data_IF_563075643031
#
_entry.id   IF_563075643031
#
_cell.length_a   1.000
_cell.length_b   1.000
_cell.length_c   1.000
_cell.angle_alpha   90.00
_cell.angle_beta   90.00
_cell.angle_gamma   90.00
#
_symmetry.space_group_name_H-M   'P 1'
#
loop_
_entity.id
_entity.type
_entity.pdbx_description
1 polymer ?
#
# COMPACT_ATOMS: atom_id res chain seq x y z
N UNK A 1 5.60 17.17 -6.51
CA UNK A 1 5.66 17.23 -4.98
C UNK A 1 4.94 15.66 -4.90
N UNK A 2 6.14 15.23 -4.35
CA UNK A 2 5.31 13.39 -3.59
C UNK A 2 5.29 13.95 -1.73
N UNK A 3 4.44 13.57 -1.66
CA UNK A 3 4.18 13.03 -0.07
C UNK A 3 4.65 12.40 0.75
N UNK A 4 5.20 12.08 2.05
CA UNK A 4 6.24 11.19 2.41
C UNK A 4 5.26 11.80 3.85
N UNK A 5 4.30 9.98 4.26
CA UNK A 5 3.44 9.87 5.37
C UNK A 5 4.07 9.58 6.61
N UNK A 6 4.83 10.14 7.60
CA UNK A 6 5.59 9.29 8.70
C UNK A 6 5.07 8.59 9.39
N UNK A 7 4.09 7.80 10.28
CA UNK A 7 3.54 7.52 11.82
C UNK A 7 5.36 7.09 12.49
N UNK A 8 5.31 7.59 14.04
CA UNK A 8 6.45 7.07 14.76
C UNK A 8 5.85 5.10 15.20
N UNK A 9 6.86 4.72 14.66
CA UNK A 9 6.54 3.05 15.05
C UNK A 9 7.68 2.77 15.79
N UNK A 10 7.08 2.16 16.71
CA UNK A 10 8.21 1.65 17.44
C UNK A 10 8.36 -0.07 17.34
N UNK A 11 9.99 -0.10 17.32
CA UNK A 11 10.07 -1.66 17.20
C UNK A 11 11.96 -1.46 15.95
N UNK A 12 12.43 -2.64 15.65
CA UNK A 12 13.49 -2.40 15.44
C UNK A 12 13.30 -2.76 14.00
N UNK A 13 12.25 -2.66 13.28
CA UNK A 13 11.83 -3.36 11.49
C UNK A 13 12.43 -1.77 10.79
N UNK A 14 11.79 -0.47 11.71
CA UNK A 14 11.87 0.90 10.94
C UNK A 14 12.93 1.81 11.86
N UNK A 15 13.49 1.55 12.44
CA UNK A 15 13.85 2.11 13.98
C UNK A 15 15.21 2.97 13.31
N UNK A 16 15.76 3.16 11.86
CA UNK A 16 16.36 3.64 10.99
C UNK A 16 15.74 5.04 10.74
N UNK A 17 14.34 4.82 10.58
CA UNK A 17 13.31 6.22 10.08
C UNK A 17 13.08 7.10 11.11
N UNK A 18 12.99 8.41 10.61
CA UNK A 18 13.07 8.89 9.30
C UNK A 18 14.98 9.43 9.00
N UNK A 19 15.79 9.00 9.82
CA UNK A 19 16.92 9.66 9.34
C UNK A 19 17.37 8.47 7.79
N UNK A 20 17.13 7.64 7.44
CA UNK A 20 17.40 7.01 6.09
C UNK A 20 16.68 7.77 4.62
N UNK A 21 15.82 8.56 5.74
CA UNK A 21 15.72 9.39 4.38
C UNK A 21 16.38 10.83 4.43
N UNK A 22 17.34 11.04 5.17
CA UNK A 22 18.07 12.55 5.48
C UNK A 22 18.43 12.73 3.84
N UNK A 23 19.00 14.20 3.27
CA UNK A 23 18.72 14.70 2.05
C UNK A 23 17.51 14.59 1.05
N UNK A 24 16.80 13.37 1.65
CA UNK A 24 15.32 13.10 0.90
C UNK A 24 14.58 14.16 0.88
N UNK A 25 13.73 14.39 2.57
CA UNK A 25 13.46 14.97 3.44
C UNK A 25 13.26 16.50 3.02
N UNK A 26 15.27 16.85 2.63
CA UNK A 26 15.54 18.57 2.32
C UNK A 26 14.80 18.81 1.08
N UNK A 27 14.52 18.07 -0.04
CA UNK A 27 13.92 18.39 -1.03
C UNK A 27 13.01 19.22 -1.19
N UNK A 28 12.81 20.65 -2.16
CA UNK A 28 11.66 21.19 -2.17
C UNK A 28 10.17 20.42 -2.94
N UNK A 29 10.73 19.16 -3.71
CA UNK A 29 9.41 18.73 -4.43
C UNK A 29 9.12 17.48 -3.31
N UNK A 30 9.25 17.31 -1.86
CA UNK A 30 8.77 16.41 -0.79
C UNK A 30 7.90 17.36 -0.24
N UNK A 31 6.45 16.98 0.39
CA UNK A 31 6.03 17.42 1.84
C UNK A 31 5.71 15.95 2.57
N UNK A 32 6.59 16.44 4.10
CA UNK A 32 6.56 15.39 4.94
C UNK A 32 5.38 15.88 5.90
N UNK A 33 4.93 14.79 5.89
CA UNK A 33 3.48 14.83 6.87
C UNK A 33 4.19 13.83 8.16
N UNK A 34 4.00 14.55 8.91
CA UNK A 34 4.25 13.48 10.68
C UNK A 34 2.94 13.73 11.19
N UNK A 35 2.87 11.96 11.91
CA UNK A 35 1.55 11.67 12.58
C UNK A 35 1.72 12.34 14.04
N UNK A 36 0.33 12.17 14.74
CA UNK A 36 0.16 13.51 15.47
C UNK A 36 0.18 14.74 15.48
N UNK A 37 1.02 15.63 14.27
CA UNK A 37 0.72 16.81 13.97
C UNK A 37 -0.17 17.44 12.53
N UNK A 38 0.33 16.09 11.42
CA UNK A 38 -0.15 16.85 10.44
C UNK A 38 -1.55 15.68 9.82
N UNK A 39 -0.74 14.03 10.31
CA UNK A 39 -1.77 13.09 10.00
C UNK A 39 -2.74 13.15 10.93
N UNK A 40 -4.47 13.30 10.78
CA UNK A 40 -5.49 13.10 11.83
C UNK A 40 -5.91 11.07 12.00
N UNK A 41 -6.04 10.61 12.74
CA UNK A 41 -6.82 9.33 13.27
C UNK A 41 -7.63 9.72 12.09
N UNK A 42 -8.26 7.94 11.35
CA UNK A 42 -8.96 7.73 10.83
C UNK A 42 -10.57 7.72 11.51
N UNK A 43 -11.58 8.46 10.91
CA UNK A 43 -13.16 8.56 11.93
C UNK A 43 -13.51 7.28 12.09
N UNK A 44 -14.07 7.06 12.82
CA UNK A 44 -14.77 5.64 13.22
C UNK A 44 -15.95 5.44 11.99
N UNK A 45 -16.64 6.62 11.90
CA UNK A 45 -17.56 6.53 10.94
C UNK A 45 -17.33 6.11 9.70
N UNK A 46 -16.16 6.30 8.92
CA UNK A 46 -15.50 5.95 8.08
C UNK A 46 -15.10 4.27 7.91
N UNK A 47 -14.33 4.50 9.36
CA UNK A 47 -14.37 2.85 9.47
C UNK A 47 -15.00 1.72 9.33
N UNK A 48 -16.42 1.91 10.30
CA UNK A 48 -17.43 1.08 9.77
C UNK A 48 -18.41 1.14 8.58
N UNK A 49 -17.70 1.77 7.64
CA UNK A 49 -18.27 1.59 6.49
C UNK A 49 -17.59 0.70 5.36
N UNK A 50 -16.79 0.38 5.68
CA UNK A 50 -15.49 -0.92 5.21
C UNK A 50 -15.98 -2.25 6.39
N UNK A 51 -15.42 -1.56 7.81
CA UNK A 51 -15.43 -3.02 8.38
C UNK A 51 -16.38 -2.71 9.58
N UNK A 52 -17.15 -3.97 9.24
CA UNK A 52 -18.31 -4.60 10.75
C UNK A 52 -17.93 -3.89 12.11
N UNK A 53 -18.89 -3.57 12.47
CA UNK A 53 -18.66 -3.14 14.60
C UNK A 53 -18.17 -3.74 15.13
N UNK A 54 -18.37 -5.62 14.78
CA UNK A 54 -17.84 -6.11 15.77
C UNK A 54 -16.18 -6.42 15.93
N UNK A 55 -16.31 -6.40 14.62
CA UNK A 55 -14.38 -6.29 13.48
C UNK A 55 -13.82 -5.24 14.52
N UNK A 56 -14.39 -4.38 14.13
CA UNK A 56 -13.89 -2.94 15.04
C UNK A 56 -13.63 -3.05 16.42
N UNK A 57 -14.73 -2.85 17.13
CA UNK A 57 -14.86 -3.40 18.67
C UNK A 57 -13.77 -4.21 18.54
N UNK A 58 -13.05 -5.50 18.27
CA UNK A 58 -12.50 -6.12 18.18
C UNK A 58 -10.93 -5.95 18.25
N UNK A 59 -10.59 -4.95 17.60
CA UNK A 59 -9.46 -4.39 17.03
C UNK A 59 -9.37 -3.09 17.82
N UNK A 60 -10.24 -2.21 18.33
CA UNK A 60 -9.87 -1.85 19.70
C UNK A 60 -9.79 -1.96 21.13
N UNK A 61 -9.53 -3.36 21.08
CA UNK A 61 -9.38 -4.19 22.21
C UNK A 61 -7.91 -4.26 22.12
N UNK A 62 -7.17 -4.54 21.21
CA UNK A 62 -5.69 -4.65 20.66
C UNK A 62 -5.03 -3.10 21.19
N UNK A 63 -3.68 -3.48 21.64
CA UNK A 63 -2.56 -2.32 21.66
C UNK A 63 -2.62 -1.77 20.73
N UNK A 64 -2.77 -2.16 19.66
CA UNK A 64 -2.28 -1.41 18.27
C UNK A 64 -3.42 -0.71 18.02
N UNK A 65 -4.82 -0.24 18.63
CA UNK A 65 -5.76 0.33 17.89
C UNK A 65 -5.17 2.04 17.70
N UNK A 66 -4.76 2.47 18.45
CA UNK A 66 -4.03 3.87 17.92
C UNK A 66 -2.79 3.64 16.55
N UNK A 67 -1.94 2.68 16.49
CA UNK A 67 -1.04 2.50 15.35
C UNK A 67 -2.10 2.50 14.15
N UNK A 68 -3.30 1.63 13.79
CA UNK A 68 -4.23 1.37 12.95
C UNK A 68 -4.89 2.59 12.70
N UNK A 69 -5.37 3.37 13.60
CA UNK A 69 -5.97 4.53 13.28
C UNK A 69 -5.01 5.68 12.56
N UNK A 70 -4.20 5.85 13.15
CA UNK A 70 -3.05 6.95 12.23
C UNK A 70 -2.52 5.80 11.03
N UNK A 71 -2.44 4.78 10.86
CA UNK A 71 -1.79 4.35 9.74
C UNK A 71 -2.81 4.14 8.56
N UNK A 72 -4.03 4.24 9.12
CA UNK A 72 -4.96 4.28 8.00
C UNK A 72 -5.49 5.76 7.88
N UNK A 73 -5.33 6.53 9.06
CA UNK A 73 -5.30 8.08 8.86
C UNK A 73 -4.63 8.89 7.50
N UNK A 74 -3.00 7.98 7.54
CA UNK A 74 -2.15 8.55 6.47
C UNK A 74 -2.14 7.96 5.36
N UNK A 75 -3.15 6.82 5.12
CA UNK A 75 -3.35 6.50 3.49
C UNK A 75 -4.61 7.13 2.94
N UNK A 76 -5.80 7.68 3.84
CA UNK A 76 -6.82 8.58 3.71
C UNK A 76 -6.18 9.63 3.36
N UNK A 77 -5.85 10.52 4.40
CA UNK A 77 -4.84 11.83 3.84
C UNK A 77 -3.85 11.85 2.77
N UNK A 78 -3.39 11.01 2.82
CA UNK A 78 -2.42 10.84 1.56
C UNK A 78 -3.43 10.68 -0.19
N UNK A 79 -3.99 9.64 0.27
CA UNK A 79 -5.34 10.18 -1.25
C UNK A 79 -6.04 11.12 -1.09
N UNK A 80 -6.52 12.05 -0.69
CA UNK A 80 -7.32 13.25 -0.36
C UNK A 80 -6.00 14.26 -0.72
N UNK A 81 -4.79 14.58 -0.61
CA UNK A 81 -4.01 15.44 -0.64
C UNK A 81 -3.42 15.50 -2.56
N UNK A 82 -3.46 13.84 -2.98
CA UNK A 82 -3.63 13.87 -4.04
C UNK A 82 -4.73 14.05 -4.98
N UNK A 83 -5.91 14.04 -4.46
CA UNK A 83 -6.77 14.39 -5.21
C UNK A 83 -7.18 15.92 -5.28
N UNK A 84 -6.77 16.62 -3.95
CA UNK A 84 -6.40 18.02 -4.01
C UNK A 84 -5.22 18.84 -4.95
N UNK A 85 -4.37 17.71 -5.63
CA UNK A 85 -3.55 18.33 -6.43
C UNK A 85 -2.28 18.79 -5.96
N UNK A 86 -2.31 18.80 -4.08
CA UNK A 86 -1.04 19.35 -3.65
C UNK A 86 0.02 18.51 -3.42
N UNK A 87 0.12 16.86 -3.85
CA UNK A 87 0.97 16.39 -3.79
C UNK A 87 0.20 15.53 -5.19
N UNK A 88 1.53 14.79 -6.13
CA UNK A 88 1.19 13.86 -6.95
C UNK A 88 1.33 11.91 -6.40
N UNK A 89 2.20 11.96 -6.07
CA UNK A 89 1.94 10.67 -5.05
C UNK A 89 2.59 10.66 -4.10
N UNK A 90 2.42 9.64 -3.62
CA UNK A 90 2.95 9.06 -2.09
C UNK A 90 3.40 7.89 -1.51
N UNK A 91 4.25 7.74 -0.34
CA UNK A 91 4.84 6.82 0.25
C UNK A 91 4.21 7.01 1.50
N UNK A 92 3.24 5.97 2.40
CA UNK A 92 2.73 5.86 3.50
C UNK A 92 3.67 4.72 4.58
N UNK A 93 4.18 5.11 5.65
CA UNK A 93 4.68 4.44 6.55
C UNK A 93 3.44 4.12 7.52
N UNK A 94 3.30 2.82 7.38
CA UNK A 94 2.27 2.50 8.05
C UNK A 94 3.45 1.17 9.50
N UNK A 95 2.38 1.27 10.68
CA UNK A 95 2.80 0.64 11.67
C UNK A 95 2.15 -0.98 12.00
N UNK A 96 1.26 -1.24 11.32
CA UNK A 96 0.49 -2.76 11.21
C UNK A 96 -0.08 -2.57 9.76
N UNK A 97 -0.08 -3.82 9.15
CA UNK A 97 -0.57 -4.24 7.77
C UNK A 97 -1.95 -3.91 7.81
N UNK A 98 -2.27 -4.05 6.52
CA UNK A 98 -3.76 -3.56 6.36
C UNK A 98 -4.44 -4.41 5.23
N UNK A 99 -3.23 -5.44 4.60
CA UNK A 99 -4.64 -6.54 3.66
C UNK A 99 -5.12 -7.66 3.80
N UNK A 100 -4.70 -7.97 5.50
CA UNK A 100 -5.64 -8.93 5.76
C UNK A 100 -6.36 -8.44 6.95
N UNK A 101 -6.77 -7.52 7.01
CA UNK A 101 -7.95 -6.75 7.61
C UNK A 101 -9.21 -6.96 6.66
N UNK A 102 -10.35 -7.36 6.85
CA UNK A 102 -11.40 -7.65 5.97
C UNK A 102 -12.70 -7.21 6.60
N UNK A 103 -13.95 -7.22 6.24
CA UNK A 103 -15.17 -6.92 6.40
C UNK A 103 -15.09 -7.30 8.26
N UNK A 104 -15.42 -8.74 8.57
CA UNK A 104 -15.37 -9.42 9.80
C UNK A 104 -14.68 -9.88 10.05
N UNK A 105 -13.19 -10.21 9.77
CA UNK A 105 -11.87 -10.49 10.64
C UNK A 105 -10.63 -9.78 10.38
N UNK A 106 -9.74 -10.03 11.00
CA UNK A 106 -8.59 -9.36 11.00
C UNK A 106 -7.15 -10.15 11.48
N UNK A 107 -6.23 -10.23 10.84
CA UNK A 107 -4.95 -11.08 11.35
C UNK A 107 -3.57 -10.87 10.78
N UNK A 108 -2.82 -11.69 11.22
CA UNK A 108 -1.39 -11.08 10.27
C UNK A 108 -0.68 -9.89 10.45
N UNK A 109 -1.28 -9.08 11.99
CA UNK A 109 -0.22 -7.79 11.72
C UNK A 109 -1.29 -6.98 11.17
N UNK A 110 -2.36 -7.36 10.84
CA UNK A 110 -3.41 -6.08 10.03
C UNK A 110 -4.51 -6.00 10.97
N UNK A 111 -4.75 -4.66 11.01
CA UNK A 111 -5.79 -4.66 12.29
C UNK A 111 -7.19 -3.43 10.94
N UNK A 112 -6.78 -2.78 10.67
CA UNK A 112 -7.74 -2.06 9.37
C UNK A 112 -7.04 -1.84 8.23
N UNK A 113 -8.12 -1.87 7.07
CA UNK A 113 -7.81 -1.89 5.40
C UNK A 113 -7.68 -0.25 5.29
N UNK A 114 -6.13 0.35 5.34
CA UNK A 114 -6.03 1.49 4.69
C UNK A 114 -6.31 1.85 3.36
N UNK A 115 -6.30 0.69 1.81
CA UNK A 115 -6.26 1.06 1.06
C UNK A 115 -8.11 1.09 0.92
N UNK A 116 -8.84 0.39 1.58
CA UNK A 116 -10.29 0.24 1.37
C UNK A 116 -10.82 1.72 1.89
N UNK A 117 -10.47 1.90 3.36
CA UNK A 117 -10.86 3.13 3.99
C UNK A 117 -11.05 4.38 3.03
N UNK A 118 -9.07 4.48 2.22
CA UNK A 118 -9.12 5.52 1.11
C UNK A 118 -10.14 5.68 0.14
N UNK A 119 -9.99 4.62 -0.41
CA UNK A 119 -11.39 4.03 -1.68
C UNK A 119 -12.36 4.80 -0.86
N UNK A 120 -13.24 4.07 0.27
CA UNK A 120 -14.81 4.61 0.64
C UNK A 120 -14.47 6.00 0.79
N UNK A 121 -13.30 6.84 1.30
CA UNK A 121 -13.56 8.16 1.87
C UNK A 121 -13.75 8.75 0.10
N UNK A 122 -12.85 8.43 -0.92
CA UNK A 122 -12.84 8.97 -2.03
C UNK A 122 -13.88 9.08 -2.52
N UNK A 123 -14.72 7.74 -2.90
CA UNK A 123 -16.03 7.61 -2.93
C UNK A 123 -17.24 8.65 -2.70
N UNK A 124 -16.88 8.32 -0.95
CA UNK A 124 -18.27 9.31 -0.82
C UNK A 124 -18.06 10.96 -0.81
N UNK A 125 -16.86 11.23 -0.62
CA UNK A 125 -16.37 12.56 -0.73
C UNK A 125 -16.29 13.13 -2.03
N UNK A 126 -15.96 12.53 -2.70
CA UNK A 126 -15.74 12.86 -4.57
C UNK A 126 -16.31 12.22 -5.26
N UNK A 127 -16.96 10.97 -4.95
CA UNK A 127 -17.48 10.15 -6.57
C UNK A 127 -16.63 9.36 -7.08
N UNK A 128 -15.37 9.42 -6.58
CA UNK A 128 -14.64 8.64 -7.91
C UNK A 128 -15.00 7.24 -7.36
N UNK A 129 -15.47 6.46 -8.84
CA UNK A 129 -15.39 5.07 -8.30
C UNK A 129 -14.51 4.05 -8.37
N UNK A 130 -13.27 4.06 -9.67
CA UNK A 130 -12.84 3.35 -10.39
C UNK A 130 -11.18 3.40 -9.47
N UNK A 131 -10.55 2.00 -8.49
CA UNK A 131 -9.47 2.13 -8.38
C UNK A 131 -8.59 0.81 -9.21
N UNK A 132 -7.38 1.11 -8.63
CA UNK A 132 -6.34 -0.23 -8.75
C UNK A 132 -5.58 -0.55 -7.16
N UNK A 133 -5.54 -1.91 -6.36
CA UNK A 133 -4.87 -2.06 -5.65
C UNK A 133 -4.08 -3.16 -6.64
N UNK A 134 -2.78 -2.89 -6.35
CA UNK A 134 -1.76 -3.75 -6.32
C UNK A 134 -1.24 -4.25 -5.03
N UNK A 135 -1.27 -5.22 -5.27
CA UNK A 135 -0.50 -6.06 -3.51
C UNK A 135 0.88 -6.90 -4.23
N UNK A 136 1.98 -6.26 -3.89
CA UNK A 136 2.81 -7.35 -4.23
C UNK A 136 3.60 -7.90 -2.25
N UNK A 137 2.73 -7.67 -1.16
CA UNK A 137 3.36 -8.64 -0.32
C UNK A 137 3.37 -10.40 -0.71
N UNK A 138 3.83 -10.82 -0.28
CA UNK A 138 3.93 -12.68 -0.07
C UNK A 138 2.93 -13.21 0.01
N UNK A 139 2.00 -12.59 0.94
CA UNK A 139 1.12 -13.23 1.32
C UNK A 139 -0.45 -12.79 0.72
N UNK A 140 -1.21 -13.20 1.08
CA UNK A 140 -2.54 -13.27 0.19
C UNK A 140 -3.52 -12.38 0.90
N UNK A 141 -3.51 -11.06 0.17
CA UNK A 141 -4.25 -9.73 0.55
C UNK A 141 -6.23 -10.42 0.75
N UNK A 142 -6.25 -11.42 1.51
CA UNK A 142 -7.67 -12.01 2.10
C UNK A 142 -8.51 -10.97 2.37
N UNK A 143 -7.98 -10.08 3.19
CA UNK A 143 -8.95 -8.93 3.73
C UNK A 143 -9.47 -7.99 2.74
N UNK A 144 -7.94 -7.30 1.56
CA UNK A 144 -8.61 -6.97 0.61
C UNK A 144 -9.67 -7.55 -0.31
N UNK A 145 -9.25 -8.86 -0.20
CA UNK A 145 -10.02 -9.65 -1.26
C UNK A 145 -11.67 -9.66 -0.84
N UNK A 146 -11.75 -9.72 0.76
CA UNK A 146 -13.17 -9.92 1.28
C UNK A 146 -13.81 -8.63 1.21
N UNK A 147 -13.18 -7.49 0.87
CA UNK A 147 -13.70 -6.28 1.21
C UNK A 147 -14.66 -5.95 -0.30
N UNK A 148 -13.20 -6.25 -0.93
CA UNK A 148 -13.83 -5.97 -2.49
C UNK A 148 -14.49 -6.88 -3.71
N UNK A 149 -14.74 -8.23 -3.44
CA UNK A 149 -15.23 -9.53 -3.43
C UNK A 149 -16.17 -9.04 -5.12
N UNK A 150 -16.78 -8.69 -4.54
CA UNK A 150 -18.10 -8.16 -5.07
C UNK A 150 -18.13 -6.69 -6.14
N UNK A 151 -17.08 -6.38 -6.06
CA UNK A 151 -16.40 -4.38 -6.50
C UNK A 151 -16.30 -4.73 -7.65
N UNK A 152 -16.52 -4.37 -8.91
CA UNK A 152 -16.10 -4.44 -10.24
C UNK A 152 -15.41 -3.03 -10.45
N UNK A 153 -15.53 -2.05 -9.81
CA UNK A 153 -15.30 -0.55 -9.87
C UNK A 153 -13.21 -0.96 -9.11
N UNK A 154 -13.26 -1.77 -8.71
CA UNK A 154 -11.66 -1.87 -7.93
C UNK A 154 -10.92 -3.38 -8.27
N UNK A 155 -10.04 -2.87 -9.47
CA UNK A 155 -8.97 -3.81 -9.42
C UNK A 155 -8.32 -4.30 -8.39
N UNK A 156 -8.34 -5.62 -8.15
CA UNK A 156 -7.36 -5.91 -6.91
C UNK A 156 -6.38 -6.82 -7.42
N UNK A 157 -5.70 -6.52 -8.00
CA UNK A 157 -4.12 -7.47 -8.51
C UNK A 157 -3.27 -8.12 -7.60
N UNK A 158 -3.39 -8.76 -7.26
CA UNK A 158 -2.67 -9.59 -5.79
C UNK A 158 -1.13 -10.99 -6.28
N UNK A 159 0.05 -10.58 -5.76
CA UNK A 159 0.72 -11.57 -6.20
C UNK A 159 0.94 -12.43 -4.50
N UNK A 160 0.55 -13.66 -5.03
CA UNK A 160 0.40 -14.39 -3.48
C UNK A 160 0.86 -15.97 -4.10
N UNK A 161 0.23 -17.01 -2.96
CA UNK A 161 -0.29 -18.48 -3.68
C UNK A 161 -0.81 -18.69 -4.09
N UNK A 162 -2.19 -18.10 -4.27
CA UNK A 162 -3.52 -18.27 -4.30
C UNK A 162 -3.47 -18.34 -6.50
N UNK A 163 -4.62 -18.25 -6.86
CA UNK A 163 -5.47 -18.32 -8.27
C UNK A 163 -6.90 -18.56 -8.14
N UNK A 164 -7.71 -17.67 -7.85
CA UNK A 164 -8.87 -17.38 -7.64
C UNK A 164 -9.82 -16.01 -8.04
N UNK A 165 -8.68 -16.07 -9.59
CA UNK A 165 -9.40 -14.75 -10.24
C UNK A 165 -10.46 -14.87 -10.82
N UNK A 166 -11.06 -13.84 -11.06
CA UNK A 166 -12.49 -13.43 -11.15
C UNK A 166 -12.51 -11.86 -11.80
N UNK A 167 -12.79 -11.65 -12.78
CA UNK A 167 -12.65 -10.21 -13.29
C UNK A 167 -11.90 -9.26 -12.74
N UNK A 168 -12.36 -8.51 -11.98
CA UNK A 168 -10.99 -7.19 -11.64
C UNK A 168 -10.37 -7.72 -10.71
N UNK A 169 -10.66 -9.00 -9.98
CA UNK A 169 -9.63 -9.98 -9.07
C UNK A 169 -8.62 -10.95 -9.79
N UNK A 170 -7.68 -9.87 -9.35
CA UNK A 170 -6.75 -11.53 -10.29
C UNK A 170 -5.80 -11.55 -9.47
N UNK A 171 -5.29 -12.67 -9.44
CA UNK A 171 -4.30 -13.56 -7.93
C UNK A 171 -3.06 -14.13 -8.90
N UNK A 172 -1.58 -13.77 -8.91
CA UNK A 172 -0.60 -14.06 -9.38
C UNK A 172 0.19 -14.88 -8.40
N UNK A 173 0.39 -15.93 -8.99
CA UNK A 173 0.44 -17.65 -8.43
C UNK A 173 2.47 -17.30 -8.42
N UNK A 174 3.42 -16.73 -7.10
CA UNK A 174 4.39 -17.09 -6.74
C UNK A 174 5.21 -18.08 -7.04
N UNK A 175 5.99 -18.58 -8.08
CA UNK A 175 7.03 -20.07 -7.73
C UNK A 175 7.90 -19.18 -6.43
N UNK A 176 8.48 -20.02 -6.07
CA UNK A 176 9.51 -20.56 -5.19
C UNK A 176 10.68 -21.45 -5.81
N UNK A 177 11.93 -20.58 -5.70
CA UNK A 177 12.02 -19.19 -6.36
C UNK A 177 11.70 -18.65 -7.26
N UNK A 178 11.24 -17.15 -7.59
CA UNK A 178 10.69 -17.04 -8.54
C UNK A 178 11.82 -15.75 -9.31
N UNK A 179 12.87 -15.57 -8.89
CA UNK A 179 13.61 -14.21 -9.54
C UNK A 179 13.69 -13.37 -9.87
N UNK A 180 14.57 -11.70 -9.80
CA UNK A 180 14.21 -10.84 -9.64
C UNK A 180 13.50 -10.27 -10.60
N UNK A 181 12.93 -11.01 -11.77
CA UNK A 181 12.28 -10.47 -12.99
C UNK A 181 10.98 -10.77 -12.87
N UNK A 182 10.32 -11.60 -12.04
CA UNK A 182 9.09 -12.10 -11.88
C UNK A 182 8.30 -11.19 -11.64
N UNK A 183 7.82 -10.36 -11.18
CA UNK A 183 7.58 -9.60 -10.30
C UNK A 183 7.39 -8.34 -11.01
N UNK A 184 8.51 -7.17 -11.37
CA UNK A 184 8.92 -6.41 -12.88
C UNK A 184 7.97 -6.86 -14.13
N UNK A 185 8.09 -8.48 -14.37
CA UNK A 185 7.88 -8.25 -16.30
C UNK A 185 6.09 -8.57 -15.96
N UNK A 186 5.36 -8.87 -14.59
CA UNK A 186 4.39 -9.26 -14.51
C UNK A 186 3.60 -7.85 -14.35
N UNK A 187 3.82 -7.23 -13.57
CA UNK A 187 3.68 -5.69 -13.20
C UNK A 187 3.28 -4.85 -14.65
N UNK A 188 4.80 -4.63 -15.07
CA UNK A 188 5.03 -4.42 -16.69
C UNK A 188 3.62 -5.20 -17.87
N UNK A 189 3.54 -5.90 -17.51
CA UNK A 189 2.46 -6.82 -19.19
C UNK A 189 1.43 -7.04 -18.51
N UNK A 190 0.58 -8.11 -17.25
CA UNK A 190 -0.64 -8.10 -16.70
C UNK A 190 -0.97 -7.13 -16.20
N UNK A 191 -0.58 -6.57 -15.02
CA UNK A 191 -1.19 -5.15 -14.40
C UNK A 191 -1.42 -4.18 -15.17
N UNK A 192 -0.12 -3.80 -16.12
CA UNK A 192 -0.11 -2.80 -17.23
C UNK A 192 -1.69 -2.81 -18.08
N UNK A 193 -1.53 -3.76 -18.38
CA UNK A 193 -3.15 -4.22 -19.04
C UNK A 193 -4.32 -4.26 -18.50
N UNK A 194 -4.48 -4.97 -17.23
CA UNK A 194 -5.65 -4.53 -15.97
C UNK A 194 -5.94 -3.24 -16.37
N UNK A 195 -5.06 -2.21 -15.98
CA UNK A 195 -4.84 -0.89 -15.80
C UNK A 195 -5.61 -0.19 -16.75
N UNK A 196 -4.98 -0.48 -17.80
CA UNK A 196 -5.44 -0.06 -19.40
C UNK A 196 -6.91 -0.48 -19.40
N UNK A 197 -7.30 -1.66 -18.96
CA UNK A 197 -9.23 -1.67 -19.45
C UNK A 197 -9.52 -1.15 -17.99
N UNK A 198 -9.14 -1.22 -17.20
CA UNK A 198 -10.19 -0.62 -15.98
C UNK A 198 -10.29 0.60 -15.84
N UNK A 199 -9.11 1.08 -16.43
CA UNK A 199 -8.94 2.79 -15.99
C UNK A 199 -9.18 3.64 -14.88
N UNK A 200 -8.34 3.10 -14.11
CA UNK A 200 -8.31 3.46 -12.21
C UNK A 200 -8.34 4.83 -12.22
N UNK A 201 -8.97 5.58 -11.14
CA UNK A 201 -8.65 6.86 -11.02
C UNK A 201 -7.02 7.16 -10.15
N UNK A 202 -6.82 5.86 -9.26
CA UNK A 202 -6.05 5.72 -8.26
C UNK A 202 -5.29 4.58 -8.23
N UNK A 203 -4.02 4.58 -8.29
CA UNK A 203 -3.31 3.40 -8.01
C UNK A 203 -2.76 3.04 -6.32
N UNK A 204 -3.63 2.25 -5.55
CA UNK A 204 -2.80 2.12 -4.32
C UNK A 204 -1.67 1.05 -4.61
N UNK A 205 -0.89 0.83 -3.90
CA UNK A 205 -0.16 -0.39 -3.79
C UNK A 205 0.33 -0.67 -2.56
N UNK A 206 0.31 -1.51 -2.03
CA UNK A 206 0.24 -2.21 -0.60
C UNK A 206 1.49 -3.13 -0.81
N UNK A 207 2.34 -2.53 -0.10
CA UNK A 207 3.89 -2.93 -0.46
C UNK A 207 4.47 -3.48 0.29
N UNK A 208 4.75 -4.33 0.46
CA UNK A 208 5.32 -5.95 1.29
C UNK A 208 6.70 -5.75 0.80
N UNK A 209 7.80 -6.07 1.40
CA UNK A 209 9.64 -6.50 1.42
C UNK A 209 9.65 -7.91 1.52
N UNK A 210 8.59 -8.35 2.06
CA UNK A 210 8.78 -9.68 2.87
C UNK A 210 9.39 -11.16 1.69
N UNK A 211 8.83 -10.75 0.36
CA UNK A 211 9.24 -11.28 -0.42
C UNK A 211 10.72 -11.69 -0.95
N UNK A 212 11.24 -10.93 -0.61
CA UNK A 212 12.94 -10.58 -0.42
C UNK A 212 13.71 -12.14 0.36
N UNK A 213 14.43 -12.54 -0.37
CA UNK A 213 15.16 -13.89 -0.17
C UNK A 213 15.80 -13.41 1.45
N UNK A 214 15.60 -14.32 2.09
CA UNK A 214 15.99 -14.39 3.56
C UNK A 214 15.02 -13.14 4.42
N UNK A 215 13.89 -13.21 4.33
CA UNK A 215 12.79 -12.36 5.22
C UNK A 215 11.70 -13.75 4.96
N UNK A 216 10.64 -13.27 6.02
CA UNK A 216 9.41 -14.52 6.50
C UNK A 216 8.38 -14.64 5.14
N UNK A 217 8.29 -14.41 4.28
CA UNK A 217 7.46 -14.30 3.17
C UNK A 217 8.41 -14.62 1.64
N UNK A 218 9.87 -15.13 2.06
CA UNK A 218 10.69 -15.40 0.73
C UNK A 218 10.27 -15.78 -0.14
N UNK A 219 10.29 -15.19 -1.79
CA UNK A 219 10.16 -15.73 -2.88
C UNK A 219 11.45 -16.03 -3.50
N UNK A 220 12.51 -15.56 -3.34
CA UNK A 220 13.77 -15.58 -3.58
C UNK A 220 13.96 -14.39 -4.45
N UNK A 221 13.06 -13.38 -4.68
CA UNK A 221 14.23 -12.10 -5.02
C UNK A 221 14.98 -11.27 -4.35
N UNK A 222 15.98 -10.44 -4.98
CA UNK A 222 16.69 -9.50 -4.12
C UNK A 222 15.51 -8.42 -4.01
N UNK A 223 16.41 -7.61 -3.40
CA UNK A 223 16.32 -6.03 -3.07
C UNK A 223 16.34 -5.18 -4.16
N UNK A 224 17.00 -5.35 -5.36
CA UNK A 224 17.10 -4.70 -6.43
C UNK A 224 15.68 -5.13 -7.30
N UNK A 225 14.81 -6.24 -6.99
CA UNK A 225 13.45 -6.33 -8.02
C UNK A 225 12.56 -4.97 -7.20
N UNK A 226 12.85 -4.63 -5.87
CA UNK A 226 11.94 -3.85 -5.57
C UNK A 226 11.79 -2.29 -6.33
N UNK A 227 12.92 -1.83 -6.31
CA UNK A 227 13.59 -1.36 -7.49
C UNK A 227 12.84 -0.79 -8.83
N UNK A 228 12.65 -1.95 -9.29
CA UNK A 228 12.19 -1.97 -10.59
C UNK A 228 10.81 -2.73 -10.79
N UNK A 229 10.06 -2.90 -9.75
CA UNK A 229 8.37 -2.77 -9.21
C UNK A 229 8.32 -1.26 -9.45
N UNK A 230 9.10 -0.83 -8.24
CA UNK A 230 8.58 0.68 -8.41
C UNK A 230 8.78 1.47 -9.42
N UNK A 231 9.31 1.24 -10.21
CA UNK A 231 10.01 2.19 -11.87
C UNK A 231 8.83 1.46 -12.64
N UNK A 232 7.82 0.24 -12.73
CA UNK A 232 7.10 -0.42 -13.51
C UNK A 232 5.64 0.81 -12.98
N UNK A 233 5.39 0.46 -11.53
CA UNK A 233 4.34 0.73 -10.59
C UNK A 233 4.56 2.22 -11.06
N UNK A 234 5.04 2.97 -10.96
CA UNK A 234 5.35 4.34 -11.20
C UNK A 234 4.90 4.90 -13.08
N UNK A 235 5.51 4.58 -13.50
CA UNK A 235 5.46 4.76 -14.83
C UNK A 235 4.05 4.52 -15.25
N UNK A 236 3.11 3.16 -14.79
CA UNK A 236 1.81 3.10 -15.11
C UNK A 236 0.75 3.77 -14.62
N UNK A 237 1.18 4.61 -13.45
CA UNK A 237 0.98 5.39 -12.66
C UNK A 237 0.40 6.50 -13.47
N UNK A 238 2.03 6.84 -13.75
CA UNK A 238 1.98 8.32 -14.61
C UNK A 238 1.48 8.41 -16.04
N UNK A 239 1.16 7.25 -16.65
CA UNK A 239 0.82 6.96 -18.25
C UNK A 239 -1.01 7.26 -17.48
N UNK A 240 -1.61 6.10 -16.84
CA UNK A 240 -2.64 5.71 -17.12
C UNK A 240 -3.86 6.23 -15.90
N UNK A 241 -3.23 6.78 -14.71
CA UNK A 241 -3.78 7.96 -13.81
C UNK A 241 -3.03 8.96 -13.31
N UNK A 242 -2.40 9.79 -14.16
CA UNK A 242 -1.73 11.06 -14.44
C UNK A 242 -0.84 11.17 -12.94
N UNK A 243 0.53 10.26 -12.67
CA UNK A 243 0.58 9.81 -11.26
C UNK A 243 -0.31 9.62 -10.19
N UNK A 244 -1.21 9.70 -10.19
CA UNK A 244 -1.85 9.44 -8.85
C UNK A 244 -1.64 7.71 -8.40
N UNK A 245 -0.13 7.81 -7.34
CA UNK A 245 -0.19 6.48 -6.63
C UNK A 245 0.69 6.95 -4.93
N UNK A 246 -0.69 5.79 -4.70
CA UNK A 246 -0.04 5.37 -2.72
C UNK A 246 0.52 4.99 -2.56
N UNK A 247 2.17 4.64 -2.26
CA UNK A 247 2.12 3.31 -1.73
C UNK A 247 2.35 2.98 -0.15
N UNK A 248 1.54 1.78 0.26
CA UNK A 248 1.03 1.55 1.45
C UNK A 248 2.44 0.67 2.07
N UNK A 249 3.15 0.89 3.61
CA UNK A 249 3.96 -0.38 3.42
C UNK A 249 3.08 -1.04 3.83
N UNK A 250 3.36 -2.68 3.79
CA UNK A 250 2.68 -3.60 4.37
C UNK A 250 4.07 -4.25 4.86
N UNK A 251 3.76 -5.48 4.80
CA UNK A 251 4.68 -7.03 5.24
C UNK A 251 6.23 -6.74 4.93
N UNK A 252 7.21 -7.16 5.96
CA UNK A 252 8.79 -7.50 6.18
C UNK A 252 9.12 -6.93 7.58
N UNK A 253 10.31 -7.89 7.87
CA UNK A 253 10.57 -7.87 8.66
C UNK A 253 12.01 -7.04 9.00
N UNK A 254 13.02 -7.33 8.14
CA UNK A 254 14.33 -7.26 8.66
C UNK A 254 14.28 -5.61 7.78
N UNK A 255 15.52 -5.11 9.03
CA UNK A 255 15.56 -3.66 8.70
C UNK A 255 16.76 -3.46 7.61
N UNK A 256 17.48 -4.52 7.09
CA UNK A 256 18.40 -3.47 6.41
C UNK A 256 17.85 -4.00 4.59
N UNK A 257 16.60 -4.54 4.54
CA UNK A 257 15.87 -4.49 3.43
C UNK A 257 15.44 -3.53 3.53
N UNK A 258 13.99 -2.65 4.67
CA UNK A 258 13.68 -1.68 4.36
C UNK A 258 14.70 -0.36 4.21
N UNK A 259 15.53 -0.38 4.93
CA UNK A 259 17.15 0.69 4.77
C UNK A 259 17.42 0.62 3.22
N UNK A 260 17.67 -0.50 2.73
CA UNK A 260 17.76 -0.39 1.07
C UNK A 260 16.82 0.27 0.11
N UNK A 261 15.09 -0.53 0.57
CA UNK A 261 14.41 0.02 -0.32
C UNK A 261 13.94 0.56 -0.69
N UNK A 262 13.15 1.58 0.75
CA UNK A 262 12.02 2.57 0.92
C UNK A 262 12.86 3.88 0.67
N UNK A 263 14.03 4.16 0.79
CA UNK A 263 14.42 5.52 0.74
C UNK A 263 14.40 5.42 -1.19
N UNK A 264 15.23 4.44 -1.61
CA UNK A 264 15.12 4.33 -3.37
C UNK A 264 13.64 3.94 -3.70
N UNK A 265 12.55 3.35 -3.75
CA UNK A 265 11.02 3.49 -3.72
C UNK A 265 10.98 5.12 -3.76
N UNK A 266 10.84 5.60 -2.80
CA UNK A 266 11.01 7.00 -2.80
C UNK A 266 11.57 8.10 -3.88
N UNK A 267 12.56 7.99 -4.13
CA UNK A 267 13.62 8.32 -4.58
C UNK A 267 12.62 8.31 -6.63
N UNK A 268 11.93 6.68 -6.67
CA UNK A 268 11.49 6.47 -7.76
C UNK A 268 10.08 7.49 -8.30
N UNK A 269 9.87 7.75 -6.85
CA UNK A 269 8.48 8.40 -7.24
C UNK A 269 8.65 9.97 -7.27
N UNK A 270 10.10 10.23 -6.62
CA UNK A 270 10.24 11.60 -7.26
C UNK A 270 10.89 11.86 -8.41
N UNK A 271 10.68 10.83 -9.34
CA UNK A 271 10.88 10.84 -10.47
C UNK A 271 12.60 10.83 -10.59
N UNK A 272 13.83 9.97 -9.80
CA UNK A 272 15.15 9.63 -9.93
C UNK A 272 15.36 8.54 -9.64
#
# INVERSE_FOLDING_TARGET
MTGIFFLYLEGERLSDFPRELEGILERDDVLFYEAFFEIPPVDEELILKVHSRNMVDAVKRSVYWETALYSSGGVVLASEEIYRGRIRNAFVFTGVGDHHAGRNSFWGGCFLNGAALAIENLREKYGIRKFAILDTDSHHGDGTRDIFAQDDDVLHFCFCSLSQDRGTKVDIRVPFPCGDEFYPEKIRTLFRKKVEETKPYMIFWEYGYDATSGDYGSRGISMKAHVEMAQEVKRIADEFCEGRLVVILCGGSRRDIANYTIPRIIKTLLGG
#
